data_IF_290010191736
#
_entry.id   IF_290010191736
#
_cell.length_a   1.000
_cell.length_b   1.000
_cell.length_c   1.000
_cell.angle_alpha   90.00
_cell.angle_beta   90.00
_cell.angle_gamma   90.00
#
_symmetry.space_group_name_H-M   'P 1'
#
loop_
_entity.id
_entity.type
_entity.pdbx_description
1 polymer ?
#
# COMPACT_ATOMS: atom_id res chain seq x y z
N UNK A 1 -22.73 2.91 25.42
CA UNK A 1 -21.65 3.75 25.71
C UNK A 1 -20.63 3.61 24.95
N UNK A 2 -20.40 4.72 24.13
CA UNK A 2 -19.61 4.87 22.88
C UNK A 2 -18.15 5.35 23.23
N UNK A 3 -17.69 4.61 22.47
CA UNK A 3 -15.81 5.18 22.81
C UNK A 3 -15.40 6.37 22.51
N UNK A 4 -15.58 7.07 23.53
CA UNK A 4 -14.99 8.64 23.15
C UNK A 4 -13.82 8.92 22.82
N UNK A 5 -13.00 8.10 23.04
CA UNK A 5 -11.66 8.31 22.64
C UNK A 5 -11.25 8.18 21.14
N UNK A 6 -11.92 7.35 20.61
CA UNK A 6 -11.93 6.78 19.35
C UNK A 6 -12.03 8.15 18.43
N UNK A 7 -13.16 8.96 18.55
CA UNK A 7 -14.20 9.84 17.63
C UNK A 7 -12.94 11.21 17.88
N UNK A 8 -12.30 11.15 19.45
CA UNK A 8 -11.11 12.42 19.53
C UNK A 8 -9.79 12.47 18.67
N UNK A 9 -9.49 10.81 18.61
CA UNK A 9 -8.15 10.41 17.78
C UNK A 9 -8.58 10.67 16.55
N UNK A 10 -9.65 10.41 15.81
CA UNK A 10 -10.19 10.36 14.61
C UNK A 10 -9.88 11.76 14.02
N UNK A 11 -10.25 12.85 14.88
CA UNK A 11 -10.16 14.51 14.81
C UNK A 11 -8.78 14.86 14.98
N UNK A 12 -7.85 14.30 15.41
CA UNK A 12 -6.31 14.37 15.30
C UNK A 12 -5.48 13.65 14.59
N UNK A 13 -6.27 12.68 13.99
CA UNK A 13 -5.33 11.77 13.37
C UNK A 13 -5.54 11.84 11.39
N UNK A 14 -5.37 11.89 10.57
CA UNK A 14 -5.42 12.11 9.25
C UNK A 14 -5.93 10.75 8.63
N UNK A 15 -6.45 9.88 9.63
CA UNK A 15 -7.27 8.77 9.22
C UNK A 15 -8.80 8.82 8.67
N UNK A 16 -9.20 10.38 9.29
CA UNK A 16 -10.59 10.74 8.24
C UNK A 16 -10.22 10.97 7.57
N UNK A 17 -9.67 12.22 6.97
CA UNK A 17 -9.31 12.15 5.34
C UNK A 17 -9.16 11.27 4.25
N UNK A 18 -8.15 10.21 5.16
CA UNK A 18 -8.25 9.17 4.39
C UNK A 18 -9.61 8.20 3.95
N UNK A 19 -10.07 8.21 5.01
CA UNK A 19 -11.82 6.95 5.09
C UNK A 19 -12.79 8.04 4.33
N UNK A 20 -12.54 9.60 3.80
CA UNK A 20 -13.53 10.41 3.26
C UNK A 20 -13.33 9.99 1.33
N UNK A 21 -12.03 9.37 1.05
CA UNK A 21 -11.29 9.18 -0.01
C UNK A 21 -11.67 7.52 -0.82
N UNK A 22 -12.35 6.60 0.33
CA UNK A 22 -12.72 5.46 -0.21
C UNK A 22 -13.68 5.39 -1.11
N UNK A 23 -14.63 6.17 -0.90
CA UNK A 23 -15.76 6.07 -1.78
C UNK A 23 -15.38 6.62 -3.48
N UNK A 24 -14.49 7.23 -3.53
CA UNK A 24 -13.82 8.05 -4.95
C UNK A 24 -12.57 7.33 -5.21
N UNK A 25 -12.31 6.37 -5.49
CA UNK A 25 -10.84 5.69 -5.58
C UNK A 25 -10.58 4.57 -6.68
N UNK A 26 -11.77 3.76 -6.82
CA UNK A 26 -11.78 3.02 -8.09
C UNK A 26 -11.30 3.52 -9.36
N UNK A 27 -11.18 4.82 -9.56
CA UNK A 27 -10.63 4.90 -11.14
C UNK A 27 -8.81 5.17 -11.06
N UNK A 28 -8.08 4.92 -9.86
CA UNK A 28 -6.70 4.83 -9.07
C UNK A 28 -6.08 3.02 -10.34
N UNK A 29 -7.11 2.38 -9.14
CA UNK A 29 -6.29 0.90 -9.07
C UNK A 29 -6.73 0.85 -11.05
N UNK A 30 -7.88 0.29 -11.51
CA UNK A 30 -7.38 0.38 -12.76
C UNK A 30 -6.60 1.06 -13.85
N UNK A 31 -6.35 2.20 -13.27
CA UNK A 31 -5.04 2.95 -14.10
C UNK A 31 -4.02 1.93 -13.65
N UNK A 32 -3.52 1.73 -12.74
CA UNK A 32 -2.32 1.04 -12.16
C UNK A 32 -2.42 -0.23 -12.66
N UNK A 33 -3.50 -1.40 -12.68
CA UNK A 33 -3.49 -2.17 -13.96
C UNK A 33 -3.47 -2.23 -14.59
N UNK A 34 -4.18 -1.73 -15.76
CA UNK A 34 -3.89 -1.19 -17.14
C UNK A 34 -2.36 -0.70 -17.09
N UNK A 35 -2.28 0.19 -16.76
CA UNK A 35 -0.42 0.52 -17.09
C UNK A 35 0.63 -1.15 -16.68
N UNK A 36 0.60 -1.74 -15.58
CA UNK A 36 1.17 -2.68 -15.47
C UNK A 36 1.43 -3.83 -16.38
N UNK A 37 -0.44 -4.41 -16.68
CA UNK A 37 -0.99 -5.26 -17.62
C UNK A 37 -0.79 -4.97 -18.97
N UNK A 38 0.16 -3.53 -19.66
CA UNK A 38 0.74 -3.35 -20.82
C UNK A 38 2.77 -3.26 -21.21
N UNK A 39 3.36 -3.67 -19.45
CA UNK A 39 4.52 -3.19 -19.38
C UNK A 39 5.07 -5.31 -19.53
N UNK A 40 6.60 -5.35 -20.19
CA UNK A 40 6.75 -6.86 -20.34
C UNK A 40 7.03 -7.53 -18.48
N UNK A 41 7.22 -8.55 -18.42
CA UNK A 41 6.27 -9.15 -16.80
C UNK A 41 8.33 -8.85 -15.85
N UNK A 42 9.10 -8.65 -16.86
CA UNK A 42 10.46 -8.19 -16.24
C UNK A 42 10.08 -6.71 -15.81
N UNK A 43 9.78 -6.02 -16.28
CA UNK A 43 9.17 -4.36 -15.46
C UNK A 43 8.55 -4.51 -14.54
N UNK A 44 7.53 -5.42 -13.88
CA UNK A 44 6.85 -5.60 -13.14
C UNK A 44 7.36 -5.15 -11.86
N UNK A 45 8.80 -5.69 -11.46
CA UNK A 45 8.94 -5.20 -10.06
C UNK A 45 9.42 -4.16 -9.66
N UNK A 46 9.56 -3.13 -10.62
CA UNK A 46 10.39 -1.95 -10.78
C UNK A 46 9.30 -0.95 -10.65
N UNK A 47 8.18 -1.56 -11.38
CA UNK A 47 6.82 -0.32 -11.27
C UNK A 47 6.02 -0.36 -10.32
N UNK A 48 6.06 -1.74 -9.57
CA UNK A 48 5.45 -1.87 -8.14
C UNK A 48 6.36 -1.55 -6.99
N UNK A 49 7.52 -1.68 -7.09
CA UNK A 49 8.67 -0.78 -5.66
C UNK A 49 8.00 0.38 -6.20
N UNK A 50 8.46 0.69 -7.08
CA UNK A 50 7.97 2.72 -7.30
C UNK A 50 6.57 2.65 -6.69
N UNK A 51 5.88 2.20 -6.81
CA UNK A 51 4.56 2.38 -6.43
C UNK A 51 4.72 2.44 -4.87
N UNK A 52 5.10 1.45 -4.26
CA UNK A 52 5.27 0.89 -2.37
C UNK A 52 6.17 2.44 -2.62
N UNK A 53 7.18 2.45 -3.13
CA UNK A 53 7.76 3.43 -2.27
C UNK A 53 7.22 4.96 -2.17
N UNK A 54 6.47 5.20 -2.99
CA UNK A 54 5.52 6.45 -3.44
C UNK A 54 4.46 6.88 -2.19
N UNK A 55 3.99 5.62 -1.95
CA UNK A 55 3.04 5.51 -1.33
C UNK A 55 3.96 5.32 0.50
N UNK A 56 4.75 5.01 0.58
CA UNK A 56 5.70 4.85 1.95
C UNK A 56 6.12 6.26 2.09
N UNK A 57 6.51 6.92 1.07
CA UNK A 57 7.40 7.97 1.07
C UNK A 57 6.48 9.63 1.05
N UNK A 58 5.15 9.27 0.62
CA UNK A 58 3.33 9.98 1.51
C UNK A 58 3.27 9.78 2.55
N UNK A 59 3.28 8.60 3.33
CA UNK A 59 3.07 8.05 4.79
C UNK A 59 4.34 8.91 5.58
N UNK A 60 5.31 8.52 5.00
CA UNK A 60 6.36 9.09 6.33
C UNK A 60 7.02 10.16 5.84
N UNK A 61 6.67 11.46 5.00
CA UNK A 61 7.20 12.36 4.38
C UNK A 61 8.60 12.33 4.17
N UNK A 62 9.10 11.63 4.04
CA UNK A 62 10.98 11.34 3.98
C UNK A 62 11.23 10.52 2.98
N UNK A 63 12.04 10.59 2.31
CA UNK A 63 13.04 9.61 1.63
C UNK A 63 13.50 8.61 1.98
N UNK A 64 13.09 7.41 1.64
CA UNK A 64 13.33 5.80 2.33
C UNK A 64 14.47 5.38 1.70
N UNK A 65 15.13 4.33 2.07
CA UNK A 65 16.12 3.63 1.63
C UNK A 65 15.30 2.34 1.82
N UNK A 66 14.88 1.37 0.13
CA UNK A 66 14.23 0.54 -0.11
C UNK A 66 14.67 -0.70 0.88
N UNK A 67 15.58 -0.96 0.81
CA UNK A 67 16.21 -2.07 1.84
C UNK A 67 16.44 -2.50 3.23
N UNK A 68 15.77 -1.01 4.25
CA UNK A 68 15.81 -0.72 5.09
C UNK A 68 14.56 -1.26 5.90
N UNK A 69 14.63 -1.81 7.31
CA UNK A 69 13.26 -2.38 7.28
C UNK A 69 12.03 -1.35 7.99
N UNK A 70 11.03 -0.61 7.57
CA UNK A 70 10.14 -0.41 7.46
C UNK A 70 9.65 0.41 9.50
N UNK A 71 10.07 -0.76 10.19
CA UNK A 71 10.36 -0.41 11.46
C UNK A 71 10.98 0.38 11.91
N UNK A 72 12.42 0.16 11.31
CA UNK A 72 13.06 1.27 11.76
C UNK A 72 13.24 2.49 11.60
N UNK A 73 12.53 3.05 10.88
CA UNK A 73 11.15 4.00 10.18
C UNK A 73 10.41 4.46 11.43
N UNK A 74 10.00 3.97 12.32
CA UNK A 74 9.29 4.21 13.59
C UNK A 74 7.55 4.12 12.72
N UNK A 75 7.46 3.08 11.56
CA UNK A 75 6.37 2.84 11.09
C UNK A 75 5.73 2.14 12.10
N UNK A 76 4.50 2.41 13.12
CA UNK A 76 3.63 2.02 13.53
C UNK A 76 2.62 0.97 13.45
N UNK A 77 1.63 0.34 13.98
CA UNK A 77 0.46 -0.68 13.70
C UNK A 77 -0.46 0.10 13.10
N UNK A 78 -0.76 1.82 13.00
CA UNK A 78 -1.62 2.73 12.62
C UNK A 78 -1.20 2.94 10.99
N UNK A 79 0.03 3.31 10.95
CA UNK A 79 0.54 3.63 9.91
C UNK A 79 1.05 2.10 8.67
N UNK A 80 1.19 1.07 9.88
CA UNK A 80 1.20 -0.15 8.49
C UNK A 80 -0.30 -0.64 8.18
N UNK A 81 -1.18 -0.54 9.08
CA UNK A 81 -2.85 -0.51 8.74
C UNK A 81 -3.29 0.25 7.31
N UNK A 82 -2.36 1.76 7.61
CA UNK A 82 -2.64 2.97 6.29
C UNK A 82 -2.19 2.54 4.90
N UNK A 83 -1.43 1.80 4.99
CA UNK A 83 0.30 1.52 4.58
C UNK A 83 -0.84 0.45 3.32
N UNK A 84 -1.19 -0.40 4.02
CA UNK A 84 -1.75 -1.57 3.89
C UNK A 84 -3.27 -1.57 2.80
N UNK A 85 -4.02 -0.12 3.30
CA UNK A 85 -4.78 -0.06 2.95
C UNK A 85 -4.56 0.74 1.37
N UNK A 86 -4.13 1.33 1.73
CA UNK A 86 -3.35 1.98 0.25
C UNK A 86 -2.97 1.04 -1.21
N UNK A 87 -1.84 0.44 -0.74
CA UNK A 87 -1.02 -0.91 -1.32
C UNK A 87 -2.81 -1.65 -1.83
N UNK A 88 -3.43 -1.89 -1.04
CA UNK A 88 -4.83 -2.72 -1.67
C UNK A 88 -5.35 -2.30 -2.22
N UNK A 89 -5.59 -0.88 -1.87
CA UNK A 89 -6.44 -0.23 -2.76
C UNK A 89 -6.19 0.35 -4.50
N UNK A 90 -5.04 0.68 -4.72
CA UNK A 90 -3.77 0.27 -5.57
C UNK A 90 -3.80 -0.52 -6.09
N UNK A 91 -3.62 -1.79 -6.29
CA UNK A 91 -3.45 -3.09 -6.60
C UNK A 91 -4.31 -4.32 -6.67
N UNK A 92 -5.44 -4.02 -5.65
CA UNK A 92 -6.43 -4.80 -5.37
C UNK A 92 -5.44 -6.44 -4.46
N UNK A 93 -4.78 -6.32 -4.50
CA UNK A 93 -3.61 -7.30 -3.57
C UNK A 93 -3.85 -6.87 -1.80
N UNK A 94 -4.43 -8.35 -1.30
CA UNK A 94 -4.66 -8.55 0.12
C UNK A 94 -3.12 -8.18 0.57
N UNK A 95 -3.09 -7.58 1.22
CA UNK A 95 -1.69 -7.48 2.64
C UNK A 95 -1.46 -7.54 3.92
N UNK A 96 -0.67 -8.83 3.99
CA UNK A 96 -0.64 -9.46 5.37
C UNK A 96 0.35 -8.64 6.16
N UNK A 97 -0.32 -8.15 7.51
CA UNK A 97 0.89 -7.38 8.27
C UNK A 97 2.07 -8.02 8.07
N UNK A 98 2.29 -9.29 8.37
CA UNK A 98 3.80 -10.05 8.40
C UNK A 98 4.26 -9.50 6.94
N UNK A 99 4.12 -9.49 6.40
CA UNK A 99 4.65 -8.83 4.58
C UNK A 99 5.52 -7.33 4.59
N UNK A 100 4.77 -6.39 5.18
CA UNK A 100 5.04 -5.00 5.64
C UNK A 100 6.59 -5.28 6.40
N UNK A 101 8.07 -5.58 5.63
CA UNK A 101 9.02 -5.64 5.44
C UNK A 101 9.75 -4.22 5.47
N UNK A 102 10.43 -4.89 4.27
CA UNK A 102 11.20 -3.48 3.67
C UNK A 102 10.33 -2.94 2.37
N UNK A 103 10.57 -1.84 1.58
CA UNK A 103 10.14 -1.29 0.44
C UNK A 103 10.02 -2.36 -0.56
N UNK A 104 11.44 -2.93 -0.15
CA UNK A 104 11.29 -3.52 -1.44
C UNK A 104 10.67 -5.54 -1.01
N UNK A 105 10.80 -5.76 -0.25
CA UNK A 105 10.36 -7.28 0.16
C UNK A 105 8.39 -7.01 0.25
N UNK A 106 8.31 -5.82 0.47
CA UNK A 106 6.38 -5.82 0.53
C UNK A 106 6.11 -5.84 -1.17
N UNK A 107 6.70 -5.40 -2.13
CA UNK A 107 6.33 -4.70 -3.44
C UNK A 107 6.96 -6.19 -4.19
N UNK A 108 8.27 -6.96 -3.78
CA UNK A 108 8.24 -8.77 -4.23
C UNK A 108 7.04 -9.31 -4.33
N UNK A 109 6.56 -9.15 -2.98
CA UNK A 109 5.11 -9.96 -2.61
C UNK A 109 3.93 -9.55 -3.35
N UNK A 110 3.65 -8.21 -3.33
CA UNK A 110 2.53 -7.72 -3.88
C UNK A 110 2.46 -7.94 -5.90
N UNK A 111 4.02 -7.80 -6.42
CA UNK A 111 4.32 -8.38 -7.87
C UNK A 111 3.84 -9.85 -7.78
N UNK A 112 4.44 -10.16 -7.18
CA UNK A 112 4.07 -12.33 -6.99
C UNK A 112 2.56 -12.59 -6.78
N UNK A 113 1.73 -12.05 -6.13
CA UNK A 113 0.40 -12.09 -6.03
C UNK A 113 -0.19 -11.90 -7.29
N UNK A 114 -0.04 -10.69 -7.83
CA UNK A 114 -0.38 -9.74 -9.10
C UNK A 114 -0.13 -11.23 -10.34
N UNK A 115 1.55 -11.93 -10.22
CA UNK A 115 1.61 -12.46 -11.42
C UNK A 115 0.26 -13.24 -11.06
N UNK A 116 0.52 -14.11 -9.69
CA UNK A 116 -0.30 -15.35 -9.24
C UNK A 116 -1.84 -15.02 -9.99
N UNK A 117 -1.99 -13.33 -9.53
CA UNK A 117 -3.53 -13.55 -10.16
C UNK A 117 -4.22 -13.47 -11.44
N UNK A 118 -3.06 -13.07 -12.02
CA UNK A 118 -3.20 -13.45 -13.65
C UNK A 118 -2.75 -15.10 -13.80
N UNK A 119 -2.43 -15.67 -13.64
CA UNK A 119 -1.78 -16.88 -13.64
C UNK A 119 -2.83 -17.75 -13.18
N UNK A 120 -3.88 -17.79 -12.65
CA UNK A 120 -5.37 -18.68 -12.09
C UNK A 120 -6.01 -18.71 -13.56
N UNK A 121 -6.46 -19.88 -14.15
CA UNK A 121 -7.58 -20.01 -14.91
C UNK A 121 -9.15 -19.51 -14.83
N UNK A 122 -9.66 -18.64 -15.61
CA UNK A 122 -10.50 -18.42 -15.21
C UNK A 122 -12.29 -19.74 -15.45
#
# INVERSE_FOLDING_TARGET
MGTPWLTAFAQRSRFAEAFHATGQNQPATGKFLAELGSLPREEWPRTVRRLVSDQISLLLRRTIDPDRPLSDYGLDSLGNLELRTRIETETGIRVSPTKITTVRGLAEHVCDELAAAQSAPV
#
